data_IF_315087290513
#
_entry.id   IF_315087290513
#
_cell.length_a   1.000
_cell.length_b   1.000
_cell.length_c   1.000
_cell.angle_alpha   90.00
_cell.angle_beta   90.00
_cell.angle_gamma   90.00
#
_symmetry.space_group_name_H-M   'P 1'
#
loop_
_entity.id
_entity.type
_entity.pdbx_description
1 polymer ?
#
# COMPACT_ATOMS: atom_id res chain seq x y z
N UNK A 1 -15.77 -23.29 -16.73
CA UNK A 1 -13.82 -22.28 -17.21
C UNK A 1 -13.49 -22.51 -15.99
N UNK A 2 -12.12 -22.42 -16.28
CA UNK A 2 -10.82 -22.06 -14.64
C UNK A 2 -10.93 -20.27 -15.11
N UNK A 3 -10.62 -20.09 -13.52
CA UNK A 3 -10.95 -18.63 -13.08
C UNK A 3 -9.59 -18.12 -14.11
N UNK A 4 -8.59 -18.50 -14.24
CA UNK A 4 -7.35 -17.99 -15.57
C UNK A 4 -7.69 -18.22 -16.88
N UNK A 5 -8.76 -18.64 -17.12
CA UNK A 5 -8.94 -18.10 -18.65
C UNK A 5 -9.85 -17.66 -18.73
N UNK A 6 -11.03 -17.13 -17.54
CA UNK A 6 -11.77 -16.25 -17.73
C UNK A 6 -11.36 -14.65 -17.61
N UNK A 7 -9.80 -14.55 -16.71
CA UNK A 7 -9.00 -13.42 -16.47
C UNK A 7 -9.07 -13.26 -17.53
N UNK A 8 -8.00 -14.11 -18.45
CA UNK A 8 -7.21 -14.08 -19.84
C UNK A 8 -8.31 -13.19 -20.79
N UNK A 9 -9.64 -13.37 -20.69
CA UNK A 9 -10.79 -12.93 -21.82
C UNK A 9 -10.58 -11.35 -20.99
N UNK A 10 -10.98 -11.38 -20.03
CA UNK A 10 -10.99 -9.93 -19.48
C UNK A 10 -10.13 -8.88 -19.96
N UNK A 11 -8.33 -9.14 -19.30
CA UNK A 11 -7.61 -8.55 -19.67
C UNK A 11 -7.11 -8.16 -21.44
N UNK A 12 -7.70 -8.76 -22.34
CA UNK A 12 -7.86 -8.84 -23.71
C UNK A 12 -8.90 -8.36 -24.18
N UNK A 13 -10.07 -8.16 -22.96
CA UNK A 13 -11.00 -7.22 -23.77
C UNK A 13 -10.62 -5.88 -23.14
N UNK A 14 -10.28 -5.48 -22.22
CA UNK A 14 -9.58 -3.88 -21.44
C UNK A 14 -8.54 -3.54 -22.29
N UNK A 15 -7.40 -4.94 -22.61
CA UNK A 15 -6.28 -4.12 -23.48
C UNK A 15 -6.36 -3.85 -25.16
N UNK A 16 -7.63 -3.94 -25.84
CA UNK A 16 -8.15 -3.60 -26.94
C UNK A 16 -8.57 -2.23 -27.01
N UNK A 17 -8.44 -1.65 -25.95
CA UNK A 17 -9.16 0.10 -25.57
C UNK A 17 -10.57 -0.35 -26.22
N UNK A 18 -11.35 -1.38 -26.40
CA UNK A 18 -12.63 -1.27 -26.22
C UNK A 18 -13.43 -0.94 -24.92
N UNK A 19 -13.34 -1.53 -23.68
CA UNK A 19 -13.29 -0.67 -22.38
C UNK A 19 -12.56 -0.19 -21.45
N UNK A 20 -12.68 1.20 -21.24
CA UNK A 20 -11.95 1.68 -20.20
C UNK A 20 -11.92 0.94 -18.60
N UNK A 21 -12.39 0.28 -18.10
CA UNK A 21 -12.60 -0.48 -17.16
C UNK A 21 -13.54 -1.96 -16.85
N UNK A 22 -13.32 -3.42 -16.38
CA UNK A 22 -14.00 -4.06 -16.46
C UNK A 22 -14.03 -4.75 -15.03
N UNK A 23 -15.44 -4.29 -14.49
CA UNK A 23 -16.17 -4.63 -13.22
C UNK A 23 -16.44 -6.32 -13.36
N UNK A 24 -15.99 -7.60 -12.49
CA UNK A 24 -16.20 -8.53 -12.60
C UNK A 24 -16.62 -9.17 -11.21
N UNK A 25 -17.55 -9.77 -10.93
CA UNK A 25 -17.71 -10.14 -9.46
C UNK A 25 -18.05 -12.23 -9.69
N UNK A 26 -17.07 -12.27 -8.48
CA UNK A 26 -17.08 -13.94 -8.18
C UNK A 26 -18.64 -14.55 -7.70
N UNK A 27 -19.51 -14.73 -8.89
CA UNK A 27 -20.99 -15.60 -9.03
C UNK A 27 -21.62 -16.55 -9.92
N UNK A 28 -22.61 -16.65 -9.88
CA UNK A 28 -23.28 -17.84 -10.92
C UNK A 28 -23.80 -16.61 -11.93
N UNK A 29 -24.95 -17.29 -13.03
CA UNK A 29 -25.43 -16.28 -13.64
C UNK A 29 -26.37 -14.77 -13.55
N UNK A 30 -26.10 -15.07 -12.32
CA UNK A 30 -27.22 -13.95 -11.54
C UNK A 30 -26.59 -13.31 -10.54
N UNK A 31 -26.93 -11.95 -10.70
CA UNK A 31 -26.25 -11.21 -10.23
C UNK A 31 -27.21 -10.51 -9.08
N UNK A 32 -26.29 -10.39 -7.50
CA UNK A 32 -27.31 -10.97 -6.41
C UNK A 32 -27.52 -9.03 -6.16
N UNK A 33 -29.48 -9.04 -6.13
CA UNK A 33 -29.79 -7.55 -5.87
C UNK A 33 -28.40 -6.61 -5.03
N UNK A 34 -28.28 -6.71 -3.70
CA UNK A 34 -27.25 -6.20 -3.03
C UNK A 34 -26.48 -5.64 -4.52
N UNK A 35 -25.28 -6.59 -4.93
CA UNK A 35 -24.69 -6.26 -5.82
C UNK A 35 -24.92 -5.27 -6.91
N UNK A 36 -26.04 -5.46 -7.45
CA UNK A 36 -26.79 -4.43 -8.67
C UNK A 36 -27.18 -2.80 -8.17
N UNK A 37 -27.80 -3.23 -6.74
CA UNK A 37 -28.00 -1.47 -6.31
C UNK A 37 -26.57 -0.93 -5.81
N UNK A 38 -25.10 -2.11 -4.89
CA UNK A 38 -24.11 -1.10 -5.01
C UNK A 38 -23.33 -0.42 -6.28
N UNK A 39 -23.19 -1.61 -7.09
CA UNK A 39 -22.57 -1.31 -8.43
C UNK A 39 -23.40 -0.16 -9.17
N UNK A 40 -24.49 0.11 -9.33
CA UNK A 40 -25.57 1.23 -9.57
C UNK A 40 -25.12 3.02 -8.56
N UNK A 41 -25.07 2.55 -7.67
CA UNK A 41 -24.48 3.90 -6.67
C UNK A 41 -23.25 3.69 -6.85
N UNK A 42 -22.06 2.97 -7.38
CA UNK A 42 -20.86 3.09 -7.67
C UNK A 42 -20.35 3.69 -9.01
N UNK A 43 -21.52 3.55 -9.99
CA UNK A 43 -21.76 4.20 -11.55
C UNK A 43 -21.71 5.87 -11.17
N UNK A 44 -23.74 5.81 -10.12
CA UNK A 44 -23.28 7.27 -9.64
C UNK A 44 -22.34 8.17 -9.36
N UNK A 45 -21.76 7.67 -8.25
CA UNK A 45 -20.30 8.00 -7.64
C UNK A 45 -19.55 8.51 -8.67
N UNK A 46 -19.06 7.93 -9.49
CA UNK A 46 -18.28 8.26 -10.80
C UNK A 46 -18.48 9.08 -12.05
N UNK A 47 -19.97 9.10 -12.20
CA UNK A 47 -20.62 10.18 -13.00
C UNK A 47 -20.91 11.31 -12.73
N UNK A 48 -20.93 11.18 -11.59
CA UNK A 48 -22.13 12.35 -11.27
C UNK A 48 -21.27 13.62 -10.16
N UNK A 49 -20.10 12.81 -9.50
CA UNK A 49 -19.25 13.16 -8.34
C UNK A 49 -18.00 13.07 -8.98
N UNK A 50 -17.45 12.64 -10.11
CA UNK A 50 -16.18 12.57 -10.16
C UNK A 50 -14.94 11.46 -9.43
N UNK A 51 -15.51 10.33 -9.21
CA UNK A 51 -14.99 9.70 -8.22
C UNK A 51 -14.32 8.76 -8.94
N UNK A 52 -12.46 8.39 -8.80
CA UNK A 52 -12.44 7.25 -9.67
C UNK A 52 -13.01 5.91 -9.28
N UNK A 53 -12.97 5.04 -10.27
CA UNK A 53 -13.83 3.71 -9.95
C UNK A 53 -13.12 3.07 -8.84
N UNK A 54 -12.08 2.97 -8.97
CA UNK A 54 -11.84 2.46 -7.46
C UNK A 54 -12.36 2.68 -6.31
N UNK A 55 -12.57 4.07 -6.05
CA UNK A 55 -12.88 5.01 -4.60
C UNK A 55 -14.74 4.75 -4.76
N UNK A 56 -14.77 4.73 -6.02
CA UNK A 56 -16.64 4.49 -6.29
C UNK A 56 -16.88 3.59 -5.83
N UNK A 57 -15.94 2.06 -6.19
CA UNK A 57 -16.60 0.64 -5.60
C UNK A 57 -15.82 0.33 -4.49
N UNK A 58 -15.21 1.13 -3.81
CA UNK A 58 -14.58 0.96 -2.05
C UNK A 58 -16.30 1.61 -1.59
N UNK A 59 -16.66 3.25 -2.05
CA UNK A 59 -17.48 3.69 -1.08
C UNK A 59 -18.68 3.09 -1.64
N UNK A 60 -19.28 2.49 -2.45
CA UNK A 60 -20.45 1.42 -2.69
C UNK A 60 -20.42 0.14 -1.73
N UNK A 61 -19.57 -0.21 -2.45
CA UNK A 61 -19.29 -2.08 -1.92
C UNK A 61 -18.81 -2.09 -0.33
N UNK A 62 -18.04 -1.11 0.13
CA UNK A 62 -17.30 -0.74 1.65
C UNK A 62 -18.35 -0.61 2.69
N UNK A 63 -19.57 -0.03 2.59
CA UNK A 63 -20.50 -0.17 2.29
C UNK A 63 -21.21 -1.48 2.79
N UNK A 64 -21.32 -2.87 2.16
CA UNK A 64 -22.26 -3.65 2.09
C UNK A 64 -21.03 -4.84 2.47
N UNK A 65 -20.99 -5.23 3.39
CA UNK A 65 -20.02 -6.56 4.19
C UNK A 65 -20.81 -7.58 3.77
N UNK A 66 -21.96 -7.68 3.66
CA UNK A 66 -22.89 -9.02 3.25
C UNK A 66 -22.07 -9.16 1.99
N UNK A 67 -22.22 -8.17 0.62
CA UNK A 67 -22.15 -8.64 -0.49
C UNK A 67 -20.75 -8.89 -0.49
N UNK A 68 -19.84 -8.51 -0.01
CA UNK A 68 -18.23 -8.20 -0.32
C UNK A 68 -18.00 -9.88 0.85
N UNK A 69 -18.47 -10.11 1.69
CA UNK A 69 -18.53 -11.55 1.97
C UNK A 69 -18.51 -12.88 1.34
N UNK A 70 -19.42 -12.31 0.36
CA UNK A 70 -20.03 -13.76 -0.92
C UNK A 70 -19.73 -13.43 -1.74
N UNK A 71 -19.28 -12.13 -2.51
CA UNK A 71 -19.11 -11.77 -4.04
C UNK A 71 -17.75 -11.08 -4.10
N UNK A 72 -16.40 -11.52 -3.78
CA UNK A 72 -15.18 -10.15 -4.12
C UNK A 72 -15.70 -9.46 -4.77
N UNK A 73 -15.65 -8.11 -5.42
CA UNK A 73 -15.19 -7.23 -6.84
C UNK A 73 -13.87 -7.25 -7.36
N UNK A 74 -13.61 -7.80 -8.36
CA UNK A 74 -12.44 -7.77 -8.95
C UNK A 74 -12.80 -6.33 -10.23
N UNK A 75 -11.83 -5.03 -10.12
CA UNK A 75 -11.38 -4.08 -11.03
C UNK A 75 -10.27 -4.03 -12.13
N UNK A 76 -10.56 -4.55 -13.25
CA UNK A 76 -9.40 -4.42 -13.90
C UNK A 76 -9.56 -3.32 -14.73
N UNK A 77 -8.60 -2.11 -14.75
CA UNK A 77 -8.20 -0.68 -14.83
C UNK A 77 -6.54 -0.47 -15.91
N UNK A 78 -6.63 -0.57 -17.18
CA UNK A 78 -5.54 0.23 -17.65
C UNK A 78 -5.35 1.78 -17.10
N UNK A 79 -3.92 1.99 -17.21
CA UNK A 79 -3.12 3.33 -16.63
C UNK A 79 -2.27 3.22 -17.54
N UNK A 80 -1.85 4.90 -17.92
CA UNK A 80 -0.62 5.27 -18.31
C UNK A 80 0.30 5.77 -17.43
N UNK A 81 1.78 5.15 -17.47
CA UNK A 81 2.95 4.86 -17.04
C UNK A 81 2.92 7.35 -17.37
N UNK A 82 2.56 8.00 -16.39
CA UNK A 82 3.08 9.36 -17.07
C UNK A 82 4.93 9.52 -17.08
N UNK A 83 5.67 8.89 -16.81
CA UNK A 83 6.83 8.60 -17.06
C UNK A 83 7.30 8.55 -18.36
N UNK A 84 7.10 6.68 -18.53
CA UNK A 84 7.26 6.15 -20.04
C UNK A 84 6.24 6.73 -21.00
N UNK A 85 5.14 7.11 -20.87
CA UNK A 85 3.65 7.20 -21.33
C UNK A 85 3.15 5.56 -21.97
N UNK A 86 3.96 4.49 -21.33
CA UNK A 86 3.66 2.55 -21.32
C UNK A 86 2.29 2.99 -20.80
N UNK A 87 1.23 2.17 -21.86
CA UNK A 87 0.23 1.36 -20.92
C UNK A 87 0.30 0.35 -20.31
N UNK A 88 0.07 -0.09 -19.00
CA UNK A 88 -0.22 -1.49 -18.16
C UNK A 88 -1.00 -1.05 -17.68
N UNK A 89 -1.90 -2.84 -17.22
CA UNK A 89 -3.01 -3.23 -16.73
C UNK A 89 -3.01 -3.47 -15.16
N UNK A 90 -3.66 -2.54 -14.08
CA UNK A 90 -3.77 -3.28 -13.23
C UNK A 90 -4.70 -4.27 -12.41
N UNK A 91 -4.89 -5.61 -12.03
CA UNK A 91 -6.33 -5.50 -11.73
C UNK A 91 -6.14 -5.82 -9.88
N UNK A 92 -7.30 -4.91 -9.35
CA UNK A 92 -7.72 -5.25 -7.84
C UNK A 92 -8.70 -5.77 -7.81
N UNK A 93 -8.69 -6.38 -6.57
CA UNK A 93 -10.10 -6.99 -6.05
C UNK A 93 -10.40 -6.30 -4.77
N UNK A 94 -11.51 -6.22 -4.07
CA UNK A 94 -11.89 -5.43 -3.42
C UNK A 94 -12.76 -7.05 -2.40
N UNK A 95 -11.41 -7.46 -1.03
CA UNK A 95 -12.02 -8.40 -0.58
C UNK A 95 -12.55 -7.75 0.96
N UNK A 96 -13.59 -8.62 1.98
CA UNK A 96 -13.76 -8.05 3.38
C UNK A 96 -12.26 -9.50 4.06
N UNK A 97 -12.32 -9.21 5.20
CA UNK A 97 -11.86 -10.51 6.03
C UNK A 97 -12.71 -11.32 6.47
N UNK A 98 -11.74 -12.91 6.67
CA UNK A 98 -12.58 -13.59 7.00
C UNK A 98 -12.78 -13.61 8.50
N UNK A 99 -13.29 -14.77 9.38
CA UNK A 99 -13.49 -14.95 10.89
C UNK A 99 -11.70 -14.84 11.57
N UNK A 100 -10.82 -14.75 10.91
CA UNK A 100 -9.46 -14.70 11.43
C UNK A 100 -8.90 -13.35 10.65
N UNK A 101 -9.48 -12.64 10.67
CA UNK A 101 -9.55 -11.38 10.33
C UNK A 101 -8.40 -11.07 8.69
N UNK A 102 -8.34 -11.76 8.58
CA UNK A 102 -7.51 -11.83 7.14
C UNK A 102 -8.00 -11.88 5.81
N UNK A 103 -7.46 -11.09 4.81
CA UNK A 103 -8.20 -10.48 3.50
C UNK A 103 -8.93 -11.97 2.96
N UNK A 104 -9.90 -12.37 2.45
CA UNK A 104 -10.14 -13.53 1.70
C UNK A 104 -9.19 -13.74 0.68
N UNK A 105 -9.17 -14.65 0.10
CA UNK A 105 -8.07 -15.45 -0.75
C UNK A 105 -6.33 -15.22 0.08
N UNK A 106 -6.14 -14.42 0.79
CA UNK A 106 -4.32 -14.10 1.56
C UNK A 106 -4.18 -15.53 1.87
N UNK A 107 -3.63 -16.19 0.82
CA UNK A 107 -2.58 -17.86 1.95
C UNK A 107 -1.66 -17.45 3.65
N UNK A 108 -2.19 -17.23 4.33
CA UNK A 108 -1.32 -17.62 5.84
C UNK A 108 -0.03 -18.37 5.53
N UNK A 109 0.99 -17.66 6.02
CA UNK A 109 2.13 -19.13 6.03
C UNK A 109 1.58 -19.95 7.31
N UNK A 110 1.72 -21.61 6.72
CA UNK A 110 1.91 -22.74 7.55
C UNK A 110 2.51 -22.60 9.07
N UNK A 111 1.89 -22.25 10.04
CA UNK A 111 2.67 -22.00 11.15
C UNK A 111 3.58 -23.66 11.50
N UNK A 112 4.71 -23.05 12.34
CA UNK A 112 5.78 -24.06 12.63
C UNK A 112 5.18 -25.44 13.27
N UNK A 113 4.55 -24.96 14.84
CA UNK A 113 4.41 -25.92 15.47
C UNK A 113 4.06 -26.85 14.98
N UNK A 114 3.87 -27.88 15.82
CA UNK A 114 3.83 -28.92 15.29
C UNK A 114 1.89 -29.95 15.20
N UNK A 115 1.57 -29.32 16.40
CA UNK A 115 -0.05 -29.84 16.56
C UNK A 115 -0.67 -28.59 15.57
N UNK A 116 -0.12 -27.71 14.67
CA UNK A 116 -1.02 -26.87 13.76
C UNK A 116 -0.64 -26.98 12.54
N UNK A 117 0.55 -28.19 12.41
CA UNK A 117 0.54 -28.36 10.67
C UNK A 117 -0.47 -28.92 9.90
N UNK A 118 -1.17 -29.92 10.71
CA UNK A 118 -2.62 -30.59 10.15
C UNK A 118 -4.10 -29.86 9.65
N UNK A 119 -3.81 -28.46 10.65
CA UNK A 119 -4.75 -27.68 10.75
C UNK A 119 -5.00 -26.53 9.96
N UNK A 120 -5.25 -26.42 8.79
CA UNK A 120 -5.18 -25.60 7.34
C UNK A 120 -5.59 -23.72 7.90
N UNK A 121 -6.86 -23.64 8.92
CA UNK A 121 -7.09 -22.01 9.24
C UNK A 121 -7.26 -21.89 10.95
N UNK A 122 -6.50 -21.05 11.22
CA UNK A 122 -6.28 -21.28 12.45
C UNK A 122 -5.34 -19.71 12.78
N UNK A 123 -4.50 -19.02 11.50
CA UNK A 123 -3.52 -18.05 11.48
C UNK A 123 -4.63 -16.56 11.58
N UNK A 124 -4.72 -15.89 12.64
CA UNK A 124 -5.34 -14.42 12.24
C UNK A 124 -4.33 -13.46 11.94
N UNK A 125 -4.79 -12.62 11.40
CA UNK A 125 -3.84 -11.28 10.79
C UNK A 125 -3.98 -9.92 11.92
N UNK A 126 -3.06 -9.46 12.60
CA UNK A 126 -3.30 -8.51 13.24
C UNK A 126 -2.84 -6.85 12.43
N UNK A 127 -3.26 -5.96 12.36
CA UNK A 127 -2.67 -4.28 12.04
C UNK A 127 -2.36 -3.95 12.85
N UNK A 128 -0.86 -2.72 12.85
CA UNK A 128 -1.17 -1.94 14.03
C UNK A 128 -0.86 -0.53 13.33
N UNK A 129 -1.44 0.83 13.76
CA UNK A 129 -1.12 2.06 12.81
C UNK A 129 0.41 2.18 13.92
N UNK A 130 1.45 3.45 13.38
CA UNK A 130 2.44 3.70 13.56
C UNK A 130 2.76 5.12 13.02
N UNK A 131 3.57 5.57 13.79
CA UNK A 131 3.97 7.07 13.33
C UNK A 131 4.44 7.08 11.33
N UNK A 132 5.28 5.90 11.29
CA UNK A 132 5.66 5.17 9.64
C UNK A 132 4.94 4.85 8.79
N UNK A 133 3.55 4.32 9.48
CA UNK A 133 2.32 3.83 8.09
C UNK A 133 1.61 2.30 9.19
N UNK A 134 1.61 1.40 8.81
CA UNK A 134 1.15 0.81 9.79
C UNK A 134 1.79 -1.01 9.37
N UNK A 135 2.25 -1.21 10.51
CA UNK A 135 2.71 -2.95 10.73
C UNK A 135 1.30 -4.07 10.81
N UNK A 136 1.75 -5.22 9.90
CA UNK A 136 0.83 -6.24 9.64
C UNK A 136 1.80 -7.14 10.68
N UNK A 137 1.25 -8.28 11.68
CA UNK A 137 2.12 -9.51 11.97
C UNK A 137 0.56 -10.63 11.80
N UNK A 138 1.08 -11.73 11.47
CA UNK A 138 0.15 -12.65 11.24
C UNK A 138 0.45 -13.96 13.00
N UNK A 139 -0.35 -14.25 13.58
CA UNK A 139 -0.69 -15.14 14.72
C UNK A 139 -1.38 -16.24 15.33
N UNK A 140 -0.91 -17.18 15.28
CA UNK A 140 -1.66 -18.90 15.41
C UNK A 140 -2.85 -18.63 16.86
N UNK A 141 -3.43 -18.52 16.68
CA UNK A 141 -4.75 -19.22 17.48
C UNK A 141 -4.29 -20.65 18.73
N UNK A 142 -4.26 -21.52 18.03
CA UNK A 142 -3.94 -22.98 18.62
C UNK A 142 -2.31 -22.61 19.54
N UNK A 143 -1.51 -22.44 19.25
CA UNK A 143 0.38 -22.41 20.01
C UNK A 143 0.48 -20.89 20.69
N UNK A 144 -0.63 -19.83 20.22
CA UNK A 144 -0.20 -18.35 20.45
C UNK A 144 1.11 -17.81 19.98
N UNK A 145 1.93 -18.78 19.28
CA UNK A 145 2.96 -18.28 17.97
C UNK A 145 2.91 -17.02 17.60
N UNK A 146 3.66 -15.93 16.85
CA UNK A 146 3.29 -14.86 16.13
C UNK A 146 4.42 -14.59 15.30
N UNK A 147 4.34 -14.49 14.05
CA UNK A 147 5.31 -13.54 13.55
C UNK A 147 5.49 -12.35 14.71
N UNK A 148 6.84 -11.58 13.80
CA UNK A 148 7.19 -10.28 14.10
C UNK A 148 6.14 -9.43 13.54
N UNK A 149 5.83 -8.30 13.53
CA UNK A 149 5.53 -6.94 13.49
C UNK A 149 6.40 -6.66 12.11
N UNK A 150 5.91 -6.93 10.72
CA UNK A 150 6.59 -6.24 9.45
C UNK A 150 5.50 -5.23 8.85
N UNK A 151 6.26 -4.21 8.12
CA UNK A 151 5.87 -3.15 7.47
C UNK A 151 4.66 -4.08 6.50
N UNK A 152 3.18 -3.12 6.21
CA UNK A 152 1.91 -3.87 5.40
C UNK A 152 2.23 -3.77 4.30
N UNK A 153 2.12 -4.48 3.65
CA UNK A 153 2.80 -5.33 2.28
C UNK A 153 1.85 -3.48 1.78
N UNK A 154 2.28 -3.09 0.59
CA UNK A 154 1.69 -1.97 -0.51
C UNK A 154 0.16 -2.27 -0.42
N UNK A 155 0.51 -3.05 -1.50
CA UNK A 155 -0.33 -4.09 -1.79
C UNK A 155 -1.95 -4.31 -0.95
N UNK A 156 -1.84 -4.49 0.93
CA UNK A 156 -2.76 -5.06 1.43
C UNK A 156 -3.50 -3.60 1.66
N UNK A 157 -3.70 -2.78 0.82
CA UNK A 157 -4.76 -1.25 1.44
C UNK A 157 -5.80 -1.32 2.27
N UNK A 158 -6.07 -1.17 3.49
CA UNK A 158 -7.62 -0.91 4.49
C UNK A 158 -8.07 -0.02 3.44
N UNK A 159 -9.12 -0.73 2.57
CA UNK A 159 -9.95 0.27 2.04
C UNK A 159 -11.40 0.67 3.07
N UNK A 160 -11.09 1.13 4.43
CA UNK A 160 -11.63 2.09 5.37
C UNK A 160 -10.72 2.12 5.97
N UNK A 161 -10.71 3.29 6.78
CA UNK A 161 -9.93 3.89 7.67
C UNK A 161 -10.81 3.98 9.36
N UNK A 162 -12.48 3.97 8.92
CA UNK A 162 -13.34 4.56 9.96
C UNK A 162 -14.39 3.64 10.51
N UNK A 163 -14.64 2.57 9.52
CA UNK A 163 -15.62 1.17 10.30
C UNK A 163 -14.77 0.30 10.51
N UNK A 164 -15.51 -0.75 12.03
CA UNK A 164 -14.86 -1.67 12.49
C UNK A 164 -14.79 -3.14 11.22
N UNK A 165 -15.03 -2.82 9.88
CA UNK A 165 -14.78 -3.91 8.91
C UNK A 165 -13.55 -3.87 8.38
N UNK A 166 -12.73 -4.78 8.44
CA UNK A 166 -11.26 -4.88 7.81
C UNK A 166 -11.24 -5.42 6.42
N UNK A 167 -12.04 -4.69 5.45
CA UNK A 167 -12.04 -4.58 3.99
C UNK A 167 -10.78 -4.11 3.48
N UNK A 168 -10.57 -4.93 2.66
CA UNK A 168 -8.91 -4.47 1.60
C UNK A 168 -9.04 -4.33 0.28
N UNK A 169 -8.16 -3.64 -0.22
CA UNK A 169 -7.79 -3.78 -1.68
C UNK A 169 -6.37 -5.14 -1.79
N UNK A 170 -6.62 -5.55 -2.73
CA UNK A 170 -5.63 -6.60 -2.62
C UNK A 170 -5.15 -6.90 -4.35
N UNK A 171 -4.03 -6.79 -5.09
CA UNK A 171 -3.91 -7.19 -6.25
C UNK A 171 -3.85 -8.41 -6.65
N UNK A 172 -4.23 -8.52 -7.99
CA UNK A 172 -4.49 -9.67 -8.69
C UNK A 172 -3.09 -10.17 -9.95
N UNK A 173 -2.04 -10.97 -9.80
CA UNK A 173 -2.00 -12.01 -9.12
C UNK A 173 -1.79 -11.87 -7.91
N UNK A 174 -1.61 -12.47 -6.60
CA UNK A 174 -1.35 -11.59 -5.07
C UNK A 174 -0.17 -12.41 -5.04
N UNK A 175 1.12 -11.53 -4.65
CA UNK A 175 1.59 -11.21 -4.73
C UNK A 175 2.48 -12.91 -3.47
N UNK A 176 3.00 -13.41 -3.50
CA UNK A 176 3.54 -14.98 -2.77
C UNK A 176 4.21 -14.19 -1.27
N UNK A 177 3.73 -14.35 0.09
CA UNK A 177 4.43 -13.86 0.71
C UNK A 177 5.31 -15.03 1.31
N UNK A 178 6.45 -14.57 0.93
CA UNK A 178 7.97 -15.23 1.55
C UNK A 178 8.09 -14.65 2.99
N UNK A 179 7.46 -15.34 4.25
CA UNK A 179 7.31 -15.00 5.46
C UNK A 179 8.10 -16.25 6.35
N UNK A 180 9.52 -15.91 6.36
CA UNK A 180 9.47 -16.97 7.83
C UNK A 180 9.12 -16.66 9.21
N UNK A 181 8.80 -17.67 10.02
CA UNK A 181 8.18 -17.28 11.13
C UNK A 181 9.77 -17.38 11.92
N UNK A 182 9.92 -15.97 12.44
CA UNK A 182 10.96 -15.77 13.37
C UNK A 182 10.14 -15.33 14.90
N UNK A 183 10.78 -15.80 16.31
CA UNK A 183 10.92 -15.48 17.35
C UNK A 183 10.83 -13.69 17.59
N UNK A 184 10.27 -13.07 18.41
CA UNK A 184 10.80 -11.90 18.84
C UNK A 184 12.42 -11.73 19.33
N UNK A 185 12.87 -12.94 19.93
CA UNK A 185 14.59 -13.07 19.90
C UNK A 185 14.76 -13.01 18.97
N UNK A 186 15.02 -13.79 17.85
CA UNK A 186 15.46 -13.67 16.39
C UNK A 186 15.16 -12.66 15.43
N UNK A 187 14.44 -11.74 15.60
CA UNK A 187 14.44 -10.50 14.97
C UNK A 187 14.24 -8.95 16.05
N UNK A 188 14.86 -9.33 17.28
CA UNK A 188 15.55 -8.36 17.76
C UNK A 188 17.29 -8.99 17.51
N UNK A 189 17.82 -10.12 17.34
CA UNK A 189 19.01 -10.28 17.30
C UNK A 189 19.00 -9.64 15.81
N UNK A 190 18.25 -9.58 14.72
CA UNK A 190 18.74 -9.55 13.35
C UNK A 190 18.51 -7.86 12.92
N UNK A 191 17.62 -7.34 13.64
CA UNK A 191 17.37 -5.74 13.64
C UNK A 191 18.61 -5.34 14.41
N UNK A 192 19.37 -5.69 15.36
CA UNK A 192 20.58 -5.61 16.13
C UNK A 192 21.55 -5.82 14.93
N UNK A 193 22.06 -6.86 14.34
CA UNK A 193 22.67 -6.86 12.85
C UNK A 193 22.01 -5.85 12.19
N UNK A 194 20.96 -5.42 11.55
CA UNK A 194 20.67 -4.89 10.66
C UNK A 194 21.20 -3.20 10.82
N UNK A 195 20.77 -2.78 12.12
CA UNK A 195 21.96 -1.28 12.94
C UNK A 195 23.27 -1.25 12.53
N UNK A 196 24.35 -2.88 13.01
CA UNK A 196 25.02 -2.61 13.14
C UNK A 196 25.77 -2.17 11.59
N UNK A 197 24.91 -3.20 10.43
CA UNK A 197 25.33 -3.52 9.50
C UNK A 197 25.38 -1.80 8.60
N UNK A 198 24.50 -1.40 8.88
CA UNK A 198 23.97 0.50 8.26
C UNK A 198 24.64 0.93 9.30
N UNK A 199 25.13 1.00 10.43
CA UNK A 199 26.56 1.38 11.49
C UNK A 199 27.50 1.78 10.52
N UNK A 200 28.11 0.51 9.95
CA UNK A 200 29.26 0.34 9.41
C UNK A 200 29.39 0.99 8.01
N UNK A 201 28.13 0.96 6.74
CA UNK A 201 27.72 1.51 5.87
C UNK A 201 28.36 3.19 6.16
N UNK A 202 27.10 3.57 7.03
CA UNK A 202 27.80 5.30 7.48
C UNK A 202 29.17 5.54 7.52
N UNK A 203 30.08 5.10 8.40
CA UNK A 203 31.29 5.10 8.74
C UNK A 203 31.79 4.60 7.57
N UNK A 204 32.01 3.40 6.22
CA UNK A 204 32.38 3.73 5.43
C UNK A 204 31.92 4.71 4.79
N UNK A 205 30.85 5.24 4.25
CA UNK A 205 30.78 6.35 3.08
C UNK A 205 31.23 7.56 3.75
N UNK A 206 31.50 7.93 4.85
CA UNK A 206 32.02 9.10 5.77
C UNK A 206 33.85 8.74 5.30
N UNK A 207 33.99 7.61 5.63
CA UNK A 207 35.93 7.61 5.33
C UNK A 207 36.14 7.99 3.52
N UNK A 208 35.07 7.52 2.96
CA UNK A 208 35.25 7.94 1.61
C UNK A 208 35.22 9.03 0.96
N UNK A 209 33.55 9.52 1.47
CA UNK A 209 33.58 11.52 1.29
C UNK A 209 35.41 11.95 1.78
N UNK A 210 35.65 11.73 2.72
CA UNK A 210 37.03 12.67 3.44
C UNK A 210 38.46 12.30 2.63
N UNK A 211 38.16 11.20 2.15
CA UNK A 211 38.95 10.35 1.06
C UNK A 211 39.22 11.52 0.07
N UNK A 212 37.97 12.17 -0.44
CA UNK A 212 37.92 12.94 -1.83
C UNK A 212 38.03 14.45 -1.52
N UNK A 213 37.72 14.79 -0.37
CA UNK A 213 37.64 16.09 -0.03
C UNK A 213 39.25 16.55 0.50
N UNK A 214 40.04 15.68 0.72
CA UNK A 214 42.06 15.59 1.36
C UNK A 214 42.13 16.18 -0.19
N UNK A 215 41.82 15.50 -1.64
CA UNK A 215 42.59 15.46 -2.58
C UNK A 215 42.48 16.78 -3.29
N UNK A 216 40.88 17.85 -2.86
CA UNK A 216 40.46 18.90 -3.51
C UNK A 216 41.46 19.88 -2.61
N UNK A 217 41.91 19.81 -1.35
CA UNK A 217 42.13 21.10 -0.71
C UNK A 217 44.04 21.39 -1.16
N UNK A 218 44.74 21.16 -2.01
CA UNK A 218 46.10 21.27 -2.44
C UNK A 218 45.35 22.83 -3.71
N UNK A 219 45.22 22.62 -4.31
CA UNK A 219 44.91 23.95 -5.53
C UNK A 219 44.08 24.74 -5.31
N UNK A 220 44.30 25.52 -4.39
CA UNK A 220 43.33 27.11 -4.92
C UNK A 220 44.06 28.00 -3.04
N UNK A 221 45.19 28.82 -4.25
CA UNK A 221 45.86 29.84 -3.26
C UNK A 221 46.12 31.46 -4.00
N UNK A 222 45.11 32.33 -4.05
CA UNK A 222 45.88 33.25 -4.41
C UNK A 222 44.73 34.50 -4.15
N UNK A 223 45.02 35.57 -3.15
CA UNK A 223 44.54 36.71 -2.68
C UNK A 223 43.76 37.97 -3.67
N UNK A 224 42.65 38.21 -3.18
CA UNK A 224 42.34 39.39 -4.16
C UNK A 224 41.27 40.54 -2.93
N UNK A 225 41.63 41.64 -2.56
CA UNK A 225 41.29 42.71 -1.46
C UNK A 225 39.67 43.23 -1.60
N UNK A 226 39.21 44.03 -0.60
CA UNK A 226 37.71 44.24 -0.59
C UNK A 226 37.41 45.34 -1.22
N UNK A 227 36.04 45.94 -1.06
CA UNK A 227 36.06 47.52 -1.04
C UNK A 227 35.22 47.55 0.11
N UNK A 228 35.19 49.03 0.38
CA UNK A 228 34.24 49.73 1.60
C UNK A 228 32.96 50.19 1.25
N UNK A 229 32.29 50.88 2.99
CA UNK A 229 31.51 51.33 2.95
C UNK A 229 30.64 52.25 1.69
N UNK A 230 29.71 52.76 1.91
CA UNK A 230 28.68 53.01 2.97
C UNK A 230 27.12 53.63 2.14
N UNK A 231 26.02 54.28 3.39
CA UNK A 231 25.36 55.11 3.70
C UNK A 231 23.86 54.64 3.68
N UNK A 232 23.31 55.31 4.87
CA UNK A 232 21.71 55.38 4.53
C UNK A 232 20.49 55.89 4.02
N UNK A 233 19.38 56.03 4.06
CA UNK A 233 18.61 56.11 5.22
C UNK A 233 16.90 55.95 5.75
N UNK A 234 16.46 56.42 6.12
CA UNK A 234 15.10 56.63 6.36
C UNK A 234 13.81 55.37 5.76
N UNK A 235 13.14 54.82 6.89
CA UNK A 235 11.91 53.90 7.37
C UNK A 235 10.92 55.20 7.09
N UNK A 236 9.99 55.04 5.79
CA UNK A 236 8.37 55.86 6.47
C UNK A 236 7.53 55.00 7.02
N UNK A 237 7.02 55.54 8.34
CA UNK A 237 5.93 55.07 9.17
C UNK A 237 4.61 55.65 7.84
N UNK A 238 3.23 55.31 7.95
CA UNK A 238 2.32 55.63 7.62
C UNK A 238 1.01 54.12 7.81
N UNK A 239 0.53 54.11 8.95
CA UNK A 239 -0.95 53.50 9.26
C UNK A 239 -2.03 54.93 8.98
N UNK A 240 -2.99 54.34 8.87
CA UNK A 240 -4.50 54.56 8.32
C UNK A 240 -5.37 53.48 8.41
N UNK A 241 -6.19 53.70 9.26
CA UNK A 241 -7.31 52.91 9.59
C UNK A 241 -8.57 53.11 8.77
N UNK A 242 -9.66 52.73 8.43
CA UNK A 242 -10.99 53.13 8.51
C UNK A 242 -11.06 53.86 7.01
N UNK A 243 -12.40 53.69 6.49
CA UNK A 243 -13.86 53.23 6.57
C UNK A 243 -14.35 52.51 5.09
N UNK A 244 -15.34 51.38 4.56
CA UNK A 244 -16.27 50.54 5.79
C UNK A 244 -15.20 49.63 5.59
#
# INVERSE_FOLDING_TARGET
MSVANSRRQIEALVAKDYFTFIVAFCGGSVVLNNVALNLTKAISLTVTYNYSILTAIEVAFGADVQALSHSPVSVTTTFTDSVTGGQFMKTMSLVQSDHYWRPFSLIAPTCPGLTCQSIQLHVRSKMKKTKQGFLFQWHCDLCGLSTDWFPRPDWIAPATIRSLQRIYWVPYPQPAMVMTWMTGEQWAEKNHERQRLESQKRKVNCMQSNGKAKRNKVEESTPSLPPDSSIDDLSIDLMTELED
#
